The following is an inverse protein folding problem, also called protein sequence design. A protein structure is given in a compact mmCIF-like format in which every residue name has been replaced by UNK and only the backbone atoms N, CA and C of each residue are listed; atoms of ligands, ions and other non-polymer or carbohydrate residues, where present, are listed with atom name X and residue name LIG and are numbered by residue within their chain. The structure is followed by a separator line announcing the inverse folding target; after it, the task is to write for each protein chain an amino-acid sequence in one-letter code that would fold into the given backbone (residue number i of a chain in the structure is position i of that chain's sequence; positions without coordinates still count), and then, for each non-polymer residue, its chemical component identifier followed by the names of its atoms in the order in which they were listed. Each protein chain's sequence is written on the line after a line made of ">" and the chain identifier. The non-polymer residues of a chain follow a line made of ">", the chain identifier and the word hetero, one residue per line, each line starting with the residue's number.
data_IF_194610659779
#
_entry.id   IF_194610659779
#
_cell.length_a   1.000
_cell.length_b   1.000
_cell.length_c   1.000
_cell.angle_alpha   90.00
_cell.angle_beta   90.00
_cell.angle_gamma   90.00
#
_symmetry.space_group_name_H-M   'P 1'
#
loop_
_entity.id
_entity.type
_entity.pdbx_description
1 polymer ?
#
# COMPACT_ATOMS: atom_id res chain seq x y z
N UNK A 1 -6.55 -32.73 -7.23
CA UNK A 1 -7.26 -32.82 -5.83
C UNK A 1 -7.29 -31.29 -6.01
N UNK A 2 -8.47 -31.19 -5.21
CA UNK A 2 -9.18 -29.11 -5.08
C UNK A 2 -8.28 -29.16 -3.61
N UNK A 3 -7.54 -28.77 -3.22
CA UNK A 3 -7.26 -28.38 -1.83
C UNK A 3 -8.14 -27.31 -1.24
N UNK A 4 -8.76 -27.90 0.14
CA UNK A 4 -9.63 -26.77 0.85
C UNK A 4 -9.15 -26.72 1.73
N UNK A 5 -9.10 -24.63 1.50
CA UNK A 5 -8.42 -23.88 2.64
C UNK A 5 -9.77 -23.36 3.78
N UNK A 6 -9.99 -23.18 5.04
CA UNK A 6 -11.07 -23.19 5.74
C UNK A 6 -10.48 -21.43 5.74
N UNK A 7 -11.21 -21.03 5.62
CA UNK A 7 -11.18 -19.75 6.02
C UNK A 7 -11.41 -19.40 7.34
N UNK A 8 -10.65 -19.12 8.35
CA UNK A 8 -10.90 -19.33 9.63
C UNK A 8 -12.07 -18.06 10.29
N UNK A 9 -12.52 -16.83 9.38
CA UNK A 9 -13.21 -15.91 9.66
C UNK A 9 -14.46 -16.28 9.83
N UNK A 10 -14.64 -17.34 8.48
CA UNK A 10 -16.13 -17.73 7.91
C UNK A 10 -16.61 -18.83 8.10
N UNK A 11 -16.14 -20.12 8.75
CA UNK A 11 -16.65 -21.22 8.79
C UNK A 11 -17.18 -21.59 7.21
N UNK A 12 -17.13 -20.91 6.02
CA UNK A 12 -17.50 -21.38 4.74
C UNK A 12 -15.93 -21.76 3.92
N UNK A 13 -16.04 -23.45 3.82
CA UNK A 13 -15.14 -23.40 3.04
C UNK A 13 -15.19 -22.92 1.31
N UNK A 14 -14.57 -22.10 0.62
CA UNK A 14 -14.63 -21.61 -0.36
C UNK A 14 -13.82 -22.66 -1.38
N UNK A 15 -14.39 -23.17 -2.16
CA UNK A 15 -13.46 -23.82 -3.07
C UNK A 15 -12.26 -23.09 -4.14
N UNK A 16 -11.23 -23.16 -4.22
CA UNK A 16 -10.64 -22.10 -5.04
C UNK A 16 -10.66 -23.41 -6.52
N UNK A 17 -10.94 -22.31 -7.28
CA UNK A 17 -11.18 -22.66 -8.81
C UNK A 17 -9.27 -22.41 -8.83
N UNK A 18 -9.18 -22.67 -10.34
CA UNK A 18 -8.09 -23.04 -11.19
C UNK A 18 -7.05 -21.64 -10.92
N UNK A 19 -7.91 -20.19 -11.16
CA UNK A 19 -7.69 -18.93 -10.97
C UNK A 19 -7.41 -18.35 -9.86
N UNK A 20 -7.92 -18.57 -8.53
CA UNK A 20 -7.71 -18.08 -7.16
C UNK A 20 -7.04 -18.96 -6.72
N UNK A 21 -6.93 -20.81 -7.09
CA UNK A 21 -5.34 -21.31 -6.68
C UNK A 21 -4.38 -20.70 -7.06
N UNK A 22 -3.80 -20.00 -8.12
CA UNK A 22 -2.89 -19.58 -8.86
C UNK A 22 -2.41 -18.11 -7.86
N UNK A 23 -3.21 -17.45 -7.99
CA UNK A 23 -2.98 -16.20 -7.25
C UNK A 23 -3.05 -16.21 -6.09
N UNK A 24 -3.28 -17.44 -5.17
CA UNK A 24 -3.25 -17.24 -3.64
C UNK A 24 -1.67 -17.82 -3.97
N UNK A 25 -1.57 -18.78 -4.57
CA UNK A 25 0.05 -19.61 -4.80
C UNK A 25 1.15 -18.34 -4.82
N UNK A 26 0.69 -17.30 -5.87
CA UNK A 26 1.94 -16.49 -6.29
C UNK A 26 1.45 -15.34 -5.51
N UNK A 27 0.62 -15.02 -4.55
CA UNK A 27 0.42 -14.37 -3.42
C UNK A 27 1.42 -14.63 -1.84
N UNK A 28 1.97 -15.87 -2.03
CA UNK A 28 2.01 -16.72 -0.75
C UNK A 28 3.63 -16.21 -1.10
N UNK A 29 3.97 -16.62 -2.62
CA UNK A 29 6.00 -16.76 -3.03
C UNK A 29 5.79 -14.98 -2.82
N UNK A 30 5.49 -14.21 -3.32
CA UNK A 30 5.68 -12.50 -3.26
C UNK A 30 5.32 -12.32 -1.87
N UNK A 31 4.57 -12.68 -0.67
CA UNK A 31 4.46 -12.41 0.29
C UNK A 31 5.93 -12.86 0.87
N UNK A 32 6.08 -14.08 1.21
CA UNK A 32 7.52 -14.70 1.97
C UNK A 32 8.37 -13.96 1.38
N UNK A 33 8.95 -13.77 0.27
CA UNK A 33 9.78 -12.81 -0.64
C UNK A 33 9.95 -11.53 0.38
N UNK A 34 8.88 -11.02 0.19
CA UNK A 34 8.84 -9.76 0.80
C UNK A 34 9.14 -9.69 2.63
N UNK A 35 8.83 -10.52 3.01
CA UNK A 35 8.76 -10.83 4.68
C UNK A 35 10.52 -11.02 4.72
N UNK A 36 10.99 -11.68 4.03
CA UNK A 36 13.02 -11.79 4.38
C UNK A 36 13.34 -10.82 3.82
N UNK A 37 13.32 -9.84 2.56
CA UNK A 37 13.48 -8.55 2.07
C UNK A 37 13.78 -7.68 3.06
N UNK A 38 12.22 -7.68 3.92
CA UNK A 38 11.95 -6.37 4.97
C UNK A 38 13.02 -6.58 5.97
N UNK A 39 12.96 -7.47 6.59
CA UNK A 39 13.67 -7.71 8.00
C UNK A 39 15.31 -7.57 7.45
N UNK A 40 15.46 -8.36 6.48
CA UNK A 40 17.37 -8.08 6.21
C UNK A 40 17.87 -6.92 5.28
N UNK A 41 17.27 -6.40 4.93
CA UNK A 41 17.15 -5.21 4.25
C UNK A 41 16.38 -3.73 4.29
N UNK A 42 15.39 -4.13 4.05
CA UNK A 42 14.39 -2.73 4.09
C UNK A 42 14.12 -1.99 5.43
N UNK A 43 13.93 -2.64 6.11
CA UNK A 43 14.09 -2.19 7.58
C UNK A 43 15.60 -1.29 8.37
N UNK A 44 16.51 -2.35 8.13
CA UNK A 44 17.34 -1.89 8.76
C UNK A 44 18.18 -0.39 7.49
N UNK A 45 17.81 -0.61 6.18
CA UNK A 45 18.34 0.66 5.40
C UNK A 45 17.43 1.52 5.60
N UNK A 46 15.97 1.60 5.67
CA UNK A 46 15.31 2.78 6.04
C UNK A 46 15.75 3.46 7.19
N UNK A 47 15.60 2.59 8.38
CA UNK A 47 15.72 3.01 9.41
C UNK A 47 17.23 4.18 9.79
N UNK A 48 18.20 3.49 9.20
CA UNK A 48 19.80 4.64 9.27
C UNK A 48 19.79 5.37 8.08
N UNK A 49 18.97 5.49 6.96
CA UNK A 49 18.54 6.91 5.97
C UNK A 49 19.64 8.05 6.98
N UNK A 50 18.49 8.05 7.39
CA UNK A 50 18.71 9.78 8.56
C UNK A 50 19.68 9.93 8.98
N UNK A 51 20.70 8.74 9.60
CA UNK A 51 21.36 8.97 10.18
C UNK A 51 22.58 8.82 9.00
N UNK A 52 22.74 7.85 8.27
CA UNK A 52 23.76 8.09 7.41
C UNK A 52 23.78 8.78 6.25
N UNK A 53 22.63 9.38 6.02
CA UNK A 53 22.63 10.60 5.19
C UNK A 53 22.35 12.48 5.85
N UNK A 54 22.31 12.83 6.91
CA UNK A 54 21.93 13.30 7.97
C UNK A 54 20.92 14.22 7.62
N UNK A 55 19.88 13.27 7.06
CA UNK A 55 18.17 14.06 6.75
C UNK A 55 17.99 14.91 7.69
N UNK A 56 17.25 15.75 7.99
CA UNK A 56 16.84 17.34 8.45
C UNK A 56 15.50 17.09 7.94
N UNK A 57 14.88 17.02 8.85
CA UNK A 57 13.45 17.31 8.51
C UNK A 57 12.74 18.06 7.95
N UNK A 58 13.20 19.40 7.74
CA UNK A 58 12.98 20.16 6.75
C UNK A 58 13.10 20.30 5.16
N UNK A 59 14.50 19.46 4.98
CA UNK A 59 14.77 18.74 3.68
C UNK A 59 13.78 17.81 3.21
N UNK A 60 13.42 16.68 4.33
CA UNK A 60 12.66 15.62 3.81
C UNK A 60 11.22 16.24 3.00
N UNK A 61 10.89 17.00 4.11
CA UNK A 61 9.58 17.92 3.15
C UNK A 61 9.89 18.89 2.33
N UNK A 62 11.01 19.32 1.88
CA UNK A 62 11.12 19.74 0.94
C UNK A 62 11.50 18.78 -0.59
N UNK A 63 11.88 17.83 -0.39
CA UNK A 63 11.89 16.83 -1.55
C UNK A 63 10.85 16.24 -1.89
N UNK A 64 9.51 15.58 -0.60
CA UNK A 64 8.63 15.24 -0.86
C UNK A 64 7.30 16.70 -1.83
N UNK A 65 7.70 17.64 -1.53
CA UNK A 65 7.08 18.17 -1.79
C UNK A 65 7.54 19.01 -3.67
N UNK A 66 8.67 18.86 -3.68
CA UNK A 66 9.60 18.65 -4.98
C UNK A 66 9.03 17.66 -6.01
N UNK A 67 8.36 16.77 -5.43
CA UNK A 67 8.52 15.87 -6.17
C UNK A 67 6.04 15.66 -6.77
N UNK A 68 5.52 15.70 -5.03
CA UNK A 68 4.42 16.05 -5.37
C UNK A 68 3.35 16.96 -4.66
N UNK A 69 2.45 17.44 -4.92
CA UNK A 69 2.29 18.84 -4.40
C UNK A 69 0.54 17.94 -3.62
N UNK A 70 0.83 18.21 -2.53
CA UNK A 70 -0.42 16.83 -1.77
C UNK A 70 -0.47 17.50 -0.52
N UNK A 71 -1.43 17.03 0.41
CA UNK A 71 -1.57 17.04 1.80
C UNK A 71 -0.96 15.84 2.18
N UNK A 72 -0.94 15.08 1.46
CA UNK A 72 -0.33 13.23 1.55
C UNK A 72 1.37 13.47 2.21
N UNK A 73 2.08 14.46 1.82
CA UNK A 73 3.48 14.31 1.52
C UNK A 73 3.26 15.39 3.41
N UNK A 74 2.55 15.97 3.93
CA UNK A 74 2.83 15.93 5.27
C UNK A 74 2.45 14.74 6.40
N UNK A 75 1.62 13.89 5.57
CA UNK A 75 1.51 12.36 6.55
C UNK A 75 2.53 11.51 6.22
N UNK A 76 3.49 11.66 5.29
CA UNK A 76 4.21 10.70 4.79
C UNK A 76 5.48 11.42 5.28
N UNK A 77 5.59 12.21 5.51
CA UNK A 77 6.76 13.09 6.15
C UNK A 77 6.75 12.94 7.92
N UNK A 78 5.24 13.43 8.04
CA UNK A 78 5.00 12.86 9.81
C UNK A 78 5.45 11.24 10.20
N UNK A 79 4.76 10.56 9.50
CA UNK A 79 5.18 9.36 9.29
C UNK A 79 6.70 8.63 9.74
N UNK A 80 7.19 9.01 8.63
CA UNK A 80 8.65 8.85 8.57
C UNK A 80 9.36 9.37 9.57
N UNK A 81 9.29 10.89 9.80
CA UNK A 81 10.00 11.77 11.50
C UNK A 81 9.61 10.55 12.14
N UNK A 82 8.28 10.40 12.76
CA UNK A 82 7.92 9.89 13.66
C UNK A 82 9.08 8.32 14.35
N UNK A 83 8.92 7.33 12.64
CA UNK A 83 9.61 6.19 12.44
C UNK A 83 11.10 6.00 13.13
N UNK A 84 11.66 7.25 12.60
CA UNK A 84 13.11 7.51 12.29
C UNK A 84 13.49 8.14 14.20
N UNK A 85 12.51 8.66 14.86
CA UNK A 85 12.66 8.44 16.15
C UNK A 85 12.28 7.99 17.17
N UNK A 86 11.58 6.44 16.81
CA UNK A 86 11.57 5.43 17.40
C UNK A 86 10.05 5.23 17.96
N UNK A 87 9.18 6.17 17.47
CA UNK A 87 7.97 6.41 17.67
C UNK A 87 7.22 4.83 17.41
N UNK A 88 5.62 4.41 17.71
CA UNK A 88 5.18 3.27 17.43
C UNK A 88 4.92 3.20 16.18
N UNK A 89 4.92 2.18 15.78
CA UNK A 89 5.06 1.27 14.09
C UNK A 89 3.26 1.40 13.97
N UNK A 90 2.64 1.15 14.57
CA UNK A 90 0.80 1.58 14.54
C UNK A 90 0.68 3.16 14.01
N UNK A 91 1.11 3.67 15.09
CA UNK A 91 0.93 5.19 14.35
C UNK A 91 1.37 5.32 13.75
N UNK A 92 2.49 5.10 12.95
CA UNK A 92 3.34 5.21 11.83
C UNK A 92 2.49 4.39 10.31
N UNK A 93 1.88 3.85 10.70
CA UNK A 93 1.11 2.74 9.46
C UNK A 93 -0.03 3.33 9.38
N UNK A 94 -0.93 3.81 10.54
CA UNK A 94 -1.97 4.84 10.69
C UNK A 94 -1.77 6.21 9.70
N UNK A 95 -0.88 7.09 9.88
CA UNK A 95 -0.52 7.73 8.70
C UNK A 95 -0.29 7.83 7.41
N UNK A 96 0.07 6.11 7.15
CA UNK A 96 0.81 6.36 5.59
C UNK A 96 -0.35 5.64 4.67
N UNK A 97 -1.18 4.82 5.51
CA UNK A 97 -2.26 4.11 4.53
C UNK A 97 -3.22 5.08 3.82
N UNK A 98 -3.83 6.23 4.78
CA UNK A 98 -5.06 7.42 4.09
C UNK A 98 -3.87 8.44 2.87
N UNK A 99 -3.05 8.62 3.00
CA UNK A 99 -1.66 9.11 2.71
C UNK A 99 -1.51 7.85 1.34
N UNK A 100 -1.47 7.25 1.29
CA UNK A 100 -1.55 6.17 -0.05
C UNK A 100 -2.45 5.82 -0.81
N UNK A 101 -3.60 6.00 0.15
CA UNK A 101 -4.85 5.98 -0.79
C UNK A 101 -4.98 6.91 -1.68
N UNK A 102 -4.63 8.54 -1.00
CA UNK A 102 -5.17 9.63 -1.60
C UNK A 102 -3.97 9.70 -2.42
N UNK A 103 -2.91 9.27 -2.64
CA UNK A 103 -1.73 9.11 -4.04
C UNK A 103 -2.22 8.60 -5.05
N UNK A 104 -2.81 7.43 -4.29
CA UNK A 104 -3.20 6.07 -5.59
C UNK A 104 -4.62 6.89 -6.48
N UNK A 105 -5.26 7.96 -5.70
CA UNK A 105 -6.47 8.07 -6.53
C UNK A 105 -6.07 9.20 -7.28
N UNK A 106 -5.31 10.22 -7.07
CA UNK A 106 -4.66 11.07 -7.70
C UNK A 106 -3.47 10.68 -8.81
N UNK A 107 -3.07 9.60 -8.80
CA UNK A 107 -2.52 8.61 -9.82
C UNK A 107 -3.64 8.52 -10.61
N UNK A 108 -4.23 7.96 -10.37
CA UNK A 108 -6.07 7.09 -11.12
C UNK A 108 -6.17 8.36 -11.47
N UNK A 109 -6.66 9.29 -11.52
CA UNK A 109 -7.03 10.86 -11.54
C UNK A 109 -5.98 10.94 -13.29
N UNK A 110 -4.81 11.93 -12.92
CA UNK A 110 -3.78 11.79 -13.82
C UNK A 110 -4.00 10.98 -15.07
N UNK A 111 -4.20 9.53 -14.59
CA UNK A 111 -4.24 8.96 -16.01
C UNK A 111 -5.36 8.64 -16.66
N UNK A 112 -6.87 9.20 -16.35
CA UNK A 112 -8.14 9.21 -17.00
C UNK A 112 -8.88 8.89 -16.18
N UNK A 113 -8.41 8.08 -14.86
CA UNK A 113 -9.41 6.72 -14.30
C UNK A 113 -10.17 7.57 -13.43
N UNK A 114 -11.21 7.34 -13.47
CA UNK A 114 -12.30 8.00 -12.67
C UNK A 114 -12.22 7.26 -11.37
N UNK A 115 -12.07 8.25 -10.36
CA UNK A 115 -12.17 7.89 -9.28
C UNK A 115 -13.66 7.90 -8.35
N UNK A 116 -14.39 8.56 -8.74
CA UNK A 116 -15.73 8.23 -8.70
C UNK A 116 -16.77 7.44 -9.95
N UNK A 117 -17.83 6.85 -8.84
CA UNK A 117 -18.73 6.08 -9.74
C UNK A 117 -20.51 6.94 -9.65
N UNK A 118 -20.63 7.61 -10.60
CA UNK A 118 -22.41 8.28 -10.81
C UNK A 118 -23.09 7.14 -10.28
N UNK A 119 -24.34 7.82 -9.95
CA UNK A 119 -25.50 7.17 -9.76
C UNK A 119 -26.16 6.97 -10.75
N UNK A 120 -26.45 5.55 -10.64
CA UNK A 120 -26.83 4.77 -11.90
C UNK A 120 -28.36 4.10 -11.56
N UNK A 121 -29.35 4.46 -12.11
CA UNK A 121 -30.79 3.77 -11.21
C UNK A 121 -30.67 4.00 -10.28
N UNK A 122 -30.67 3.04 -9.20
CA UNK A 122 -30.98 2.14 -7.45
C UNK A 122 -28.94 2.41 -7.26
N UNK A 123 -28.51 2.48 -7.92
CA UNK A 123 -27.04 2.52 -7.55
C UNK A 123 -26.19 3.83 -6.82
N UNK A 124 -26.04 4.18 -6.01
CA UNK A 124 -25.76 5.19 -5.01
C UNK A 124 -24.56 5.77 -5.59
N UNK A 125 -24.03 7.00 -6.11
CA UNK A 125 -22.72 7.53 -6.36
C UNK A 125 -21.66 7.24 -5.33
N UNK A 126 -20.57 6.98 -5.44
CA UNK A 126 -19.18 6.48 -4.34
C UNK A 126 -17.99 6.33 -4.72
N UNK A 127 -17.28 6.34 -4.12
CA UNK A 127 -15.48 6.56 -4.33
C UNK A 127 -15.87 4.78 -5.15
N UNK A 128 -15.01 4.97 -5.82
CA UNK A 128 -14.16 3.27 -6.28
C UNK A 128 -13.26 3.25 -5.05
N UNK A 129 -13.35 1.15 -4.75
CA UNK A 129 -12.74 0.67 -3.60
C UNK A 129 -11.14 1.08 -4.01
N UNK A 130 -10.35 1.07 -3.39
CA UNK A 130 -8.89 0.96 -3.18
C UNK A 130 -8.21 -0.26 -4.32
N UNK A 131 -8.80 -1.22 -4.28
CA UNK A 131 -8.83 -2.78 -4.97
C UNK A 131 -8.86 -2.03 -6.54
N UNK A 132 -10.43 -1.69 -6.73
CA UNK A 132 -10.55 -1.37 -8.08
C UNK A 132 -9.75 0.07 -9.20
N UNK A 133 -9.25 0.86 -7.88
CA UNK A 133 -8.50 1.88 -8.26
C UNK A 133 -7.47 1.04 -9.06
N UNK A 134 -6.45 0.43 -8.56
CA UNK A 134 -5.32 -0.59 -8.48
C UNK A 134 -5.53 -1.31 -9.37
N UNK A 135 -6.81 -2.34 -9.58
CA UNK A 135 -6.97 -2.90 -10.74
C UNK A 135 -6.67 -2.05 -11.93
N UNK A 136 -7.96 -1.10 -12.03
CA UNK A 136 -7.73 -0.12 -13.31
C UNK A 136 -6.58 0.48 -13.14
N UNK A 137 -5.80 0.37 -12.69
CA UNK A 137 -4.05 1.20 -12.79
C UNK A 137 -3.44 0.26 -13.92
N UNK A 138 -4.02 -0.99 -14.20
CA UNK A 138 -3.57 -2.05 -14.84
C UNK A 138 -3.06 -1.52 -16.79
N UNK A 139 -1.93 -1.91 -16.94
CA UNK A 139 -1.40 -1.45 -18.21
C UNK A 139 -0.77 0.27 -17.94
N UNK A 140 -1.69 0.85 -17.14
CA UNK A 140 -1.56 2.64 -17.08
C UNK A 140 0.33 2.96 -15.75
N UNK A 141 0.63 1.63 -15.15
CA UNK A 141 1.63 1.75 -14.23
C UNK A 141 2.26 0.58 -14.27
N UNK A 142 3.66 0.42 -14.11
CA UNK A 142 4.32 -0.83 -14.29
C UNK A 142 3.54 -2.27 -12.75
N UNK A 143 3.72 -3.23 -13.83
CA UNK A 143 2.48 -4.22 -13.31
C UNK A 143 3.48 -4.97 -11.71
N UNK A 144 4.81 -4.76 -11.57
CA UNK A 144 4.88 -5.15 -10.60
C UNK A 144 4.93 -4.65 -9.17
N UNK A 145 5.00 -2.91 -9.60
CA UNK A 145 4.58 -2.12 -8.39
C UNK A 145 3.26 -1.78 -8.06
N UNK A 146 2.37 -2.39 -9.17
CA UNK A 146 0.47 -2.51 -9.30
C UNK A 146 0.50 -3.43 -8.34
N UNK A 147 1.05 -4.87 -8.70
CA UNK A 147 1.55 -5.73 -7.95
C UNK A 147 1.75 -5.90 -6.48
N UNK A 148 2.63 -5.14 -6.16
CA UNK A 148 3.01 -4.84 -5.17
C UNK A 148 2.18 -3.84 -4.06
N UNK A 149 1.54 -3.06 -4.41
CA UNK A 149 0.85 -2.57 -3.98
C UNK A 149 -0.87 -3.22 -3.46
N UNK A 150 -0.68 -4.10 -4.53
CA UNK A 150 -2.31 -4.92 -4.19
C UNK A 150 -1.59 -5.69 -3.17
N UNK A 151 -0.73 -6.34 -3.16
CA UNK A 151 -0.24 -7.18 -1.85
C UNK A 151 0.02 -6.63 -0.87
N UNK A 152 0.59 -5.61 -0.80
CA UNK A 152 0.63 -4.93 0.67
C UNK A 152 -0.63 -4.30 1.27
N UNK A 153 -1.15 -3.43 0.39
CA UNK A 153 -2.79 -2.88 0.81
C UNK A 153 -3.91 -3.48 0.68
N UNK A 154 -4.09 -4.27 -0.32
CA UNK A 154 -5.89 -4.94 0.07
C UNK A 154 -5.65 -6.58 -0.73
N UNK A 155 -4.79 -7.09 -0.77
CA UNK A 155 -5.03 -8.60 -1.40
C UNK A 155 -4.85 -9.31 0.22
N UNK A 156 -5.63 -10.25 -0.12
CA UNK A 156 -6.41 -11.10 1.01
C UNK A 156 -5.47 -12.27 1.45
N UNK A 157 -4.32 -12.47 0.01
CA UNK A 157 -3.53 -13.43 0.15
C UNK A 157 -2.05 -12.65 0.20
N UNK A 158 -2.08 -11.19 0.43
CA UNK A 158 -0.72 -10.70 0.78
C UNK A 158 -0.87 -10.03 1.87
N UNK A 159 -0.21 -8.89 2.29
CA UNK A 159 -0.13 -8.02 3.78
C UNK A 159 -1.44 -7.51 3.89
N UNK A 160 -2.20 -7.38 3.09
CA UNK A 160 -4.10 -6.72 3.29
C UNK A 160 -3.54 -5.10 4.28
N UNK A 161 -2.79 -4.74 4.68
CA UNK A 161 -2.46 -3.76 5.59
C UNK A 161 -3.64 -3.17 5.91
N UNK A 162 -3.69 -1.98 4.49
CA UNK A 162 -5.04 -1.39 4.70
C UNK A 162 -6.66 -1.43 5.29
N UNK A 163 -6.72 -3.15 5.22
CA UNK A 163 -8.19 -3.51 5.83
C UNK A 163 -7.59 -4.14 6.79
N UNK A 164 -6.47 -4.72 7.64
CA UNK A 164 -6.25 -5.50 8.17
C UNK A 164 -6.24 -4.67 9.55
N UNK A 165 -5.52 -3.19 9.62
CA UNK A 165 -5.57 -2.19 10.57
C UNK A 165 -6.50 -1.41 10.56
N UNK A 166 -7.37 -0.87 9.49
CA UNK A 166 -8.28 -0.27 9.42
C UNK A 166 -9.73 -0.61 9.63
N UNK A 167 -10.02 -2.16 9.53
CA UNK A 167 -11.19 -2.59 9.93
C UNK A 167 -11.22 -3.11 11.36
N UNK A 168 -9.72 -3.09 12.50
CA UNK A 168 -9.19 -3.99 13.34
C UNK A 168 -9.62 -5.30 13.40
N UNK A 169 -8.89 -5.74 12.56
CA UNK A 169 -9.30 -7.51 12.25
C UNK A 169 -7.12 -7.65 12.86
N UNK A 170 -6.31 -6.77 12.63
CA UNK A 170 -5.05 -6.85 13.30
C UNK A 170 -5.20 -4.86 14.00
N UNK A 171 -4.42 -4.93 15.57
CA UNK A 171 -4.51 -4.11 16.32
C UNK A 171 -3.26 -3.21 15.91
N UNK A 172 -2.22 -3.88 15.68
CA UNK A 172 -0.86 -3.37 15.79
C UNK A 172 -0.29 -3.93 14.34
N UNK A 173 1.17 -2.81 13.75
CA UNK A 173 1.66 -2.72 13.33
C UNK A 173 3.17 -3.18 13.57
N UNK A 174 3.81 -3.66 12.41
CA UNK A 174 5.63 -3.94 12.79
C UNK A 174 6.01 -3.08 11.91
N UNK A 175 7.42 -2.87 12.49
CA UNK A 175 8.47 -2.12 11.27
C UNK A 175 8.73 -2.49 10.33
N UNK A 176 8.34 -3.84 9.87
CA UNK A 176 8.49 -4.19 8.26
C UNK A 176 7.06 -3.63 7.73
N UNK A 177 5.93 -3.44 8.35
CA UNK A 177 4.64 -3.14 7.60
C UNK A 177 5.26 -1.50 7.40
N UNK A 178 5.51 -0.78 8.30
CA UNK A 178 5.48 0.25 8.13
C UNK A 178 6.88 0.70 7.04
N UNK A 179 7.86 -0.17 6.99
CA UNK A 179 9.09 0.12 5.77
C UNK A 179 7.91 -0.39 4.60
N UNK A 180 6.76 -1.40 4.05
CA UNK A 180 6.46 -1.87 3.55
C UNK A 180 5.80 -0.56 2.48
N UNK A 181 4.72 0.27 3.67
CA UNK A 181 3.75 1.70 3.25
C UNK A 181 4.56 2.38 2.89
N UNK A 182 5.89 2.40 3.60
CA UNK A 182 7.35 3.70 2.94
C UNK A 182 7.57 3.88 2.00
N UNK A 183 7.80 2.18 1.44
CA UNK A 183 8.20 1.60 0.10
C UNK A 183 7.17 2.23 -1.07
N UNK A 184 5.94 1.69 -0.40
CA UNK A 184 4.77 2.26 -1.35
C UNK A 184 4.16 3.55 -1.64
N UNK A 185 4.58 4.07 -0.16
CA UNK A 185 4.32 5.94 -0.49
C UNK A 185 4.93 6.30 -1.25
N UNK A 186 6.50 6.39 -1.24
CA UNK A 186 7.82 6.84 -2.26
C UNK A 186 7.54 6.57 -3.40
N UNK A 187 7.79 5.36 -3.70
CA UNK A 187 7.15 5.13 -5.09
C UNK A 187 6.10 5.38 -5.91
N UNK A 188 5.14 5.69 -5.31
CA UNK A 188 3.57 7.04 -5.87
C UNK A 188 4.14 8.23 -5.81
N UNK A 189 5.15 8.62 -4.51
CA UNK A 189 5.35 10.06 -5.12
C UNK A 189 6.16 9.92 -6.19
N UNK A 190 7.35 9.18 -6.64
CA UNK A 190 8.62 9.09 -7.60
C UNK A 190 7.62 9.06 -8.80
N UNK A 191 6.64 8.14 -8.93
CA UNK A 191 5.85 7.88 -9.53
C UNK A 191 5.86 9.09 -10.98
N UNK A 192 6.01 8.87 -12.42
CA UNK A 192 5.82 9.93 -13.76
C UNK A 192 4.69 10.12 -13.28
N UNK A 193 4.13 11.42 -13.78
CA UNK A 193 2.68 11.81 -14.10
C UNK A 193 2.69 11.61 -15.91
N UNK A 194 1.43 11.43 -15.99
CA UNK A 194 0.97 10.64 -16.90
C UNK A 194 1.38 11.59 -18.32
N UNK A 195 2.18 11.10 -19.12
CA UNK A 195 2.57 11.86 -20.39
C UNK A 195 1.29 12.52 -21.32
N UNK A 196 0.90 13.37 -21.47
CA UNK A 196 -0.57 14.05 -22.21
C UNK A 196 -0.56 13.28 -23.62
#
# INVERSE_FOLDING_TARGET
>A
MSQHLVNVDSGHARTLDSEDEFDWELGQIELRRFQDEADLLLVPVLTHLPVRHRIERGALRAWLREHHEGDECALIEESLWRWWNGDDDTVCALLLIPAIESLVQHRAEQRGIAVTSPAVGRRRAGFKSLGDLLASLSNRMDESWRRYLLCVLVSEYGLNLRNDLCHGIRLSASSRDVAALVIAALHLIRMPDAEP
#
